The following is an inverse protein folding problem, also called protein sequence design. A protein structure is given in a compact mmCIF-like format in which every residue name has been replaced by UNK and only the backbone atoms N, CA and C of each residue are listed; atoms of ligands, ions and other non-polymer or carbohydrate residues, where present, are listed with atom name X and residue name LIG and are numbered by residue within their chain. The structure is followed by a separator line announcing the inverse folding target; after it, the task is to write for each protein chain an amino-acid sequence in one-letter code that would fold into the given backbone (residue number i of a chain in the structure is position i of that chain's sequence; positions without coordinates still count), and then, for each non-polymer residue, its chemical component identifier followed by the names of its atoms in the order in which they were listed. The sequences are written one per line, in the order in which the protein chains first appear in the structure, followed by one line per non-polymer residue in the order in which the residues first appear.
data_IF_290025573940
#
_entry.id   IF_290025573940
#
_cell.length_a   1.000
_cell.length_b   1.000
_cell.length_c   1.000
_cell.angle_alpha   90.00
_cell.angle_beta   90.00
_cell.angle_gamma   90.00
#
_symmetry.space_group_name_H-M   'P 1'
#
loop_
_entity.id
_entity.type
_entity.pdbx_description
1 polymer ?
#
# COMPACT_ATOMS: atom_id res chain seq x y z
N UNK A 1 -4.08 -17.50 0.35
CA UNK A 1 -3.44 -16.21 -0.26
C UNK A 1 -4.40 -15.67 -1.16
N UNK A 2 -5.86 -16.27 -2.12
CA UNK A 2 -6.75 -15.53 -2.54
C UNK A 2 -7.68 -14.60 -1.92
N UNK A 3 -7.32 -14.80 -0.52
CA UNK A 3 -8.56 -13.74 0.35
C UNK A 3 -7.27 -12.72 0.80
N UNK A 4 -6.12 -12.25 1.01
CA UNK A 4 -5.32 -11.14 0.41
C UNK A 4 -5.56 -10.52 -0.65
N UNK A 5 -5.54 -10.76 -1.57
CA UNK A 5 -5.62 -9.73 -3.17
C UNK A 5 -6.96 -9.39 -2.96
N UNK A 6 -8.28 -10.20 -2.41
CA UNK A 6 -9.40 -9.54 -2.47
C UNK A 6 -9.58 -8.60 -1.49
N UNK A 7 -9.13 -8.71 0.00
CA UNK A 7 -8.57 -7.61 0.43
C UNK A 7 -7.92 -6.22 0.25
N UNK A 8 -7.21 -6.69 -0.46
CA UNK A 8 -5.86 -5.21 -0.80
C UNK A 8 -7.11 -4.84 -2.53
N UNK A 9 -8.14 -5.54 -2.92
CA UNK A 9 -8.99 -4.64 -4.22
C UNK A 9 -10.16 -4.16 -3.34
N UNK A 10 -10.55 -4.57 -2.43
CA UNK A 10 -11.77 -4.29 -1.74
C UNK A 10 -11.38 -2.78 -1.12
N UNK A 11 -10.39 -2.71 -0.36
CA UNK A 11 -9.58 -1.78 0.30
C UNK A 11 -9.05 -0.58 -0.88
N UNK A 12 -8.93 -1.24 -1.49
CA UNK A 12 -8.53 0.09 -2.67
C UNK A 12 -9.75 0.70 -3.38
N UNK A 13 -10.70 -0.21 -3.82
CA UNK A 13 -12.04 0.13 -4.00
C UNK A 13 -12.43 1.25 -3.07
N UNK A 14 -12.89 0.96 -1.75
CA UNK A 14 -13.06 1.83 -0.82
C UNK A 14 -12.35 2.98 -0.45
N UNK A 15 -10.66 3.09 -1.07
CA UNK A 15 -10.28 4.56 -0.92
C UNK A 15 -10.70 4.87 -2.16
N UNK A 16 -11.17 4.27 -3.21
CA UNK A 16 -11.39 5.09 -4.38
C UNK A 16 -12.56 5.65 -4.19
N UNK A 17 -13.75 5.01 -3.84
CA UNK A 17 -14.80 5.92 -3.28
C UNK A 17 -14.79 6.71 -2.12
N UNK A 18 -14.30 6.67 -1.39
CA UNK A 18 -13.90 7.82 -0.63
C UNK A 18 -13.11 8.76 -0.72
N UNK A 19 -12.15 8.81 -2.05
CA UNK A 19 -11.74 10.06 -2.53
C UNK A 19 -12.64 10.48 -3.76
N UNK A 20 -13.86 9.79 -4.09
CA UNK A 20 -14.90 10.39 -5.06
C UNK A 20 -15.65 11.30 -4.30
N UNK A 21 -16.07 10.51 -2.83
CA UNK A 21 -16.80 11.67 -2.51
C UNK A 21 -16.05 12.95 -1.22
N UNK A 22 -14.97 12.73 -0.80
CA UNK A 22 -14.03 13.51 -0.52
C UNK A 22 -14.24 15.00 -1.48
N UNK A 23 -13.60 14.24 -2.88
CA UNK A 23 -13.38 15.73 -3.95
C UNK A 23 -15.20 16.59 -4.31
N UNK A 24 -16.08 15.68 -3.72
CA UNK A 24 -17.78 16.23 -4.37
C UNK A 24 -17.92 17.09 -3.14
N UNK A 25 -17.03 16.96 -1.95
CA UNK A 25 -17.50 17.66 -0.96
C UNK A 25 -16.63 18.99 -0.89
N UNK A 26 -15.36 18.61 -1.14
CA UNK A 26 -14.36 19.28 -1.25
C UNK A 26 -14.08 20.61 -2.33
N UNK A 27 -14.97 19.81 -3.36
CA UNK A 27 -14.83 20.41 -4.67
C UNK A 27 -13.27 20.59 -5.23
N UNK A 28 -12.65 19.34 -5.05
CA UNK A 28 -11.36 19.51 -5.74
C UNK A 28 -11.54 18.65 -7.05
N UNK A 29 -10.79 19.46 -7.62
CA UNK A 29 -11.02 18.88 -9.22
C UNK A 29 -9.51 17.99 -8.51
N UNK A 30 -10.07 16.44 -8.70
CA UNK A 30 -8.66 15.18 -9.30
C UNK A 30 -8.58 15.48 -10.16
N UNK A 31 -6.73 15.22 -10.54
CA UNK A 31 -6.16 15.34 -11.16
C UNK A 31 -6.29 13.91 -11.93
N UNK A 32 -6.16 13.71 -13.22
CA UNK A 32 -6.24 12.39 -13.77
C UNK A 32 -5.24 11.33 -13.06
N UNK A 33 -3.88 11.83 -12.74
CA UNK A 33 -3.06 11.28 -12.37
C UNK A 33 -3.43 10.22 -10.81
N UNK A 34 -3.84 11.54 -10.22
CA UNK A 34 -4.51 10.96 -8.74
C UNK A 34 -4.97 9.46 -8.87
N UNK A 35 -5.65 9.36 -9.99
CA UNK A 35 -6.11 8.04 -10.20
C UNK A 35 -5.25 7.24 -10.72
N UNK A 36 -4.30 6.88 -11.31
CA UNK A 36 -3.12 6.32 -11.60
C UNK A 36 -2.26 5.75 -10.53
N UNK A 37 -2.23 6.96 -9.79
CA UNK A 37 -1.73 6.64 -8.38
C UNK A 37 -1.97 5.18 -7.39
N UNK A 38 -3.73 5.40 -7.38
CA UNK A 38 -4.24 4.85 -6.57
C UNK A 38 -4.00 3.26 -7.15
N UNK A 39 -4.09 3.29 -8.77
CA UNK A 39 -3.84 1.58 -9.41
C UNK A 39 -2.47 1.37 -9.05
N UNK A 40 -1.35 2.33 -9.12
CA UNK A 40 -0.10 1.82 -9.00
C UNK A 40 0.25 1.63 -7.42
N UNK A 41 -0.70 2.28 -6.18
CA UNK A 41 -0.12 1.75 -4.95
C UNK A 41 -1.08 0.35 -4.35
N UNK A 42 -1.74 0.16 -5.23
CA UNK A 42 -2.41 -1.36 -5.03
C UNK A 42 -1.90 -2.43 -5.89
N UNK A 43 -1.12 -2.08 -6.96
CA UNK A 43 -0.77 -3.19 -7.78
C UNK A 43 0.98 -3.13 -7.50
N UNK A 44 1.72 -1.84 -6.52
CA UNK A 44 2.83 -2.09 -5.77
C UNK A 44 2.30 -2.94 -4.48
N UNK A 45 1.44 -3.00 -3.71
CA UNK A 45 1.34 -3.45 -2.46
C UNK A 45 0.49 -5.12 -2.91
N UNK A 46 0.18 -5.46 -4.02
CA UNK A 46 0.55 -7.12 -4.52
C UNK A 46 1.40 -7.49 -4.78
N UNK A 47 2.02 -6.67 -5.75
CA UNK A 47 3.83 -7.05 -5.37
C UNK A 47 4.47 -7.20 -4.17
N UNK A 48 4.26 -6.31 -3.24
CA UNK A 48 5.16 -6.45 -2.49
C UNK A 48 4.37 -7.89 -1.48
N UNK A 49 3.03 -8.06 -1.38
CA UNK A 49 2.63 -8.90 -0.98
C UNK A 49 3.01 -10.10 -1.28
N UNK A 50 2.97 -10.45 -2.90
CA UNK A 50 3.78 -11.49 -3.18
C UNK A 50 5.06 -11.96 -2.83
N UNK A 51 5.93 -10.87 -2.73
CA UNK A 51 7.31 -11.24 -2.30
C UNK A 51 7.56 -11.59 -0.93
N UNK A 52 6.71 -10.96 0.04
CA UNK A 52 6.99 -11.09 1.97
C UNK A 52 5.83 -12.60 1.74
N UNK A 53 4.86 -13.08 1.43
CA UNK A 53 4.04 -14.17 1.62
C UNK A 53 4.71 -15.57 2.15
N UNK A 54 5.95 -15.68 0.90
CA UNK A 54 6.63 -17.21 0.99
C UNK A 54 7.52 -16.75 2.26
N UNK A 55 7.99 -15.82 2.89
CA UNK A 55 9.14 -15.13 3.95
C UNK A 55 8.55 -15.77 5.15
N UNK A 56 6.60 -15.61 5.06
CA UNK A 56 6.09 -15.91 6.72
C UNK A 56 5.92 -17.16 7.22
N UNK A 57 6.03 -18.34 6.22
CA UNK A 57 6.29 -19.50 6.29
C UNK A 57 7.48 -19.64 6.92
N UNK A 58 8.83 -19.16 6.90
CA UNK A 58 10.45 -19.31 7.12
C UNK A 58 9.95 -19.04 8.59
N UNK A 59 11.81 -18.79 8.87
CA UNK A 59 12.34 -18.10 10.37
C UNK A 59 11.89 -16.86 10.33
N UNK A 60 11.62 -16.41 11.67
CA UNK A 60 11.22 -14.74 11.73
C UNK A 60 12.52 -13.62 11.22
N UNK A 61 13.33 -14.20 11.61
CA UNK A 61 14.62 -13.34 10.96
C UNK A 61 14.59 -13.19 9.51
N UNK A 62 14.11 -14.55 8.70
CA UNK A 62 13.96 -14.22 7.25
C UNK A 62 12.74 -13.21 6.93
N UNK A 63 11.64 -13.03 7.13
CA UNK A 63 10.36 -12.73 7.34
C UNK A 63 10.69 -11.40 7.76
N UNK A 64 11.50 -10.53 8.48
CA UNK A 64 12.07 -9.12 9.02
C UNK A 64 12.91 -8.54 7.44
N UNK A 65 13.86 -9.80 7.78
CA UNK A 65 14.73 -8.76 6.67
C UNK A 65 14.40 -9.12 4.86
N UNK A 66 13.32 -9.52 4.59
CA UNK A 66 12.63 -9.81 3.44
C UNK A 66 11.30 -7.98 3.48
N UNK A 67 10.40 -8.27 4.66
CA UNK A 67 9.70 -7.46 4.74
C UNK A 67 10.38 -5.62 5.07
N UNK A 68 11.85 -5.65 5.26
CA UNK A 68 12.27 -4.79 5.70
C UNK A 68 13.05 -4.00 4.42
N UNK A 69 13.11 -5.28 3.29
CA UNK A 69 13.75 -4.68 2.03
C UNK A 69 12.48 -4.40 1.12
N UNK A 70 10.96 -5.03 0.89
CA UNK A 70 9.85 -4.49 0.19
C UNK A 70 9.75 -2.91 0.64
N UNK A 71 9.90 -2.81 1.82
CA UNK A 71 9.11 -1.23 2.30
C UNK A 71 10.68 -0.08 1.97
N UNK A 72 12.05 -0.61 1.46
CA UNK A 72 12.75 -0.22 0.82
C UNK A 72 12.63 0.25 -0.83
N UNK A 73 11.78 -1.20 -1.11
CA UNK A 73 11.45 -1.34 -2.89
C UNK A 73 10.12 -0.32 -3.05
N UNK A 74 9.18 -0.16 -1.80
CA UNK A 74 8.23 0.90 -2.09
C UNK A 74 8.45 1.92 -1.72
N UNK A 75 9.27 2.21 -1.22
CA UNK A 75 9.71 4.05 -1.12
C UNK A 75 10.55 4.28 -2.48
N UNK A 76 11.42 3.75 -3.00
CA UNK A 76 11.81 3.67 -4.36
C UNK A 76 11.23 3.52 -5.50
N UNK A 77 10.23 3.25 -5.43
CA UNK A 77 9.17 3.31 -6.43
C UNK A 77 7.95 4.32 -6.45
N UNK A 78 7.81 4.85 -5.15
CA UNK A 78 7.14 5.91 -4.95
C UNK A 78 7.57 7.10 -4.92
N UNK A 79 9.27 7.21 -4.95
CA UNK A 79 9.82 8.66 -5.17
C UNK A 79 9.68 8.48 -6.66
N UNK A 80 10.28 7.28 -7.55
CA UNK A 80 10.07 7.19 -8.82
C UNK A 80 9.08 8.10 -9.65
N UNK A 81 7.33 7.33 -8.80
CA UNK A 81 5.94 7.83 -9.36
C UNK A 81 5.91 9.08 -9.12
N UNK A 82 7.19 9.71 -8.17
CA UNK A 82 6.49 11.00 -8.09
C UNK A 82 7.46 12.20 -8.71
N UNK A 83 9.23 11.24 -9.22
CA UNK A 83 9.87 11.98 -10.24
C UNK A 83 9.20 12.19 -11.41
N UNK A 84 8.27 11.19 -12.02
CA UNK A 84 7.57 10.79 -13.23
C UNK A 84 6.22 11.89 -13.47
N UNK A 85 6.07 12.00 -12.20
CA UNK A 85 5.06 13.06 -11.75
C UNK A 85 5.69 14.93 -12.16
N UNK A 86 6.73 14.73 -11.50
CA UNK A 86 7.50 16.28 -11.41
C UNK A 86 8.20 16.54 -12.84
N UNK A 87 8.69 15.48 -13.66
CA UNK A 87 8.62 15.82 -15.28
C UNK A 87 7.48 16.20 -16.14
N UNK A 88 6.30 14.75 -16.13
CA UNK A 88 5.12 15.18 -17.07
C UNK A 88 4.44 16.41 -16.57
N UNK A 89 4.47 16.66 -15.01
CA UNK A 89 3.11 18.33 -15.24
C UNK A 89 3.55 19.04 -15.52
N UNK A 90 3.01 19.86 -16.36
CA UNK A 90 3.24 21.47 -16.84
C UNK A 90 2.80 22.28 -15.39
N UNK A 91 1.84 21.39 -14.38
CA UNK A 91 1.72 22.76 -12.55
C UNK A 91 2.04 21.44 -11.52
N UNK A 92 2.68 22.08 -10.71
CA UNK A 92 2.78 21.23 -9.40
C UNK A 92 1.59 21.29 -8.39
N UNK A 93 0.29 20.52 -8.15
CA UNK A 93 -0.48 20.77 -7.25
C UNK A 93 -0.53 20.54 -5.98
N UNK A 94 -0.66 21.11 -5.03
CA UNK A 94 -0.10 20.61 -3.91
C UNK A 94 -1.53 19.85 -2.97
N UNK A 95 -2.91 20.15 -3.87
CA UNK A 95 -3.62 19.41 -3.67
C UNK A 95 -3.68 17.56 -3.93
N UNK A 96 -2.85 17.48 -4.98
CA UNK A 96 -2.11 16.21 -5.42
C UNK A 96 -0.88 15.49 -4.19
N UNK A 97 -0.14 16.14 -4.36
CA UNK A 97 0.96 15.60 -3.39
C UNK A 97 0.42 15.35 -1.75
N UNK A 98 -0.70 15.79 -1.70
CA UNK A 98 -0.99 15.86 -0.27
C UNK A 98 -1.69 14.65 -0.35
N UNK A 99 -2.71 14.07 -1.27
CA UNK A 99 -3.81 13.06 -1.68
C UNK A 99 -2.48 11.87 -2.19
N UNK A 100 -1.51 12.08 -2.96
CA UNK A 100 0.02 11.28 -2.88
C UNK A 100 0.45 10.44 -1.67
N UNK A 101 0.35 11.61 -0.65
CA UNK A 101 1.15 11.59 0.98
C UNK A 101 0.57 10.31 1.68
N UNK A 102 -0.79 10.95 1.47
CA UNK A 102 -2.17 10.30 2.18
C UNK A 102 -1.94 8.92 1.79
N UNK A 103 -2.31 8.50 0.73
CA UNK A 103 -2.62 7.07 -0.39
C UNK A 103 -1.38 6.36 0.23
N UNK A 104 -0.06 6.87 0.43
CA UNK A 104 0.84 6.01 0.44
C UNK A 104 0.62 5.50 1.79
N UNK A 105 0.45 6.59 3.28
CA UNK A 105 0.11 6.27 4.77
C UNK A 105 -0.84 4.74 4.82
N UNK A 106 -1.92 5.34 4.27
CA UNK A 106 -3.02 4.09 4.25
C UNK A 106 -2.74 2.73 3.49
N UNK A 107 -2.05 3.17 2.38
CA UNK A 107 -1.66 1.79 1.47
C UNK A 107 -0.20 1.04 2.68
N UNK A 108 0.21 1.59 3.45
CA UNK A 108 1.36 0.80 4.41
C UNK A 108 0.72 0.84 5.14
N UNK A 109 0.26 1.35 5.83
CA UNK A 109 -0.33 0.99 7.44
C UNK A 109 -1.58 -0.70 7.38
N UNK A 110 -2.42 -0.45 5.54
CA UNK A 110 -3.09 -1.67 5.65
C UNK A 110 -2.09 -2.72 5.32
N UNK A 111 -0.92 -2.41 4.91
CA UNK A 111 -0.17 -3.76 4.48
C UNK A 111 0.27 -4.57 5.45
N UNK A 112 0.80 -3.47 6.40
CA UNK A 112 1.27 -4.17 7.67
C UNK A 112 0.44 -5.01 9.06
N UNK A 113 -0.62 -3.81 8.47
CA UNK A 113 -2.09 -4.99 9.33
C UNK A 113 -2.70 -6.21 8.66
N UNK A 114 -2.19 -6.23 7.42
CA UNK A 114 -2.57 -7.37 6.15
C UNK A 114 -1.28 -8.98 7.11
N UNK A 115 -0.02 -8.42 7.17
CA UNK A 115 0.75 -9.36 7.13
C UNK A 115 0.41 -9.24 8.89
N UNK A 116 0.27 -8.52 10.02
CA UNK A 116 0.45 -8.82 11.40
C UNK A 116 -1.04 -9.47 11.52
N UNK A 117 -1.78 -9.65 10.59
CA UNK A 117 -2.56 -10.65 10.72
C UNK A 117 -2.74 -11.80 10.55
N UNK A 118 -2.29 -12.13 9.64
CA UNK A 118 -1.32 -13.52 9.51
C UNK A 118 -0.26 -14.09 10.21
N UNK A 119 0.61 -13.21 11.01
CA UNK A 119 1.68 -13.73 11.90
C UNK A 119 0.90 -13.97 13.44
N UNK A 120 -0.58 -13.63 13.38
CA UNK A 120 -1.45 -13.33 14.87
C UNK A 120 -1.29 -14.96 15.63
N UNK A 121 -1.97 -15.90 14.22
CA UNK A 121 -2.27 -17.20 14.56
C UNK A 121 -1.51 -18.34 14.77
N UNK A 122 0.23 -17.61 14.23
CA UNK A 122 1.30 -18.20 14.82
C UNK A 122 1.80 -18.19 16.03
N UNK A 123 1.60 -16.59 16.99
CA UNK A 123 2.06 -16.23 17.86
C UNK A 123 1.35 -17.19 18.74
N UNK A 124 0.31 -17.27 18.43
CA UNK A 124 -1.26 -17.81 19.93
C UNK A 124 -0.60 -19.39 19.79
N UNK A 125 -0.05 -20.29 18.88
CA UNK A 125 0.73 -21.09 18.42
C UNK A 125 1.78 -21.50 19.31
N UNK A 126 2.82 -20.91 19.41
CA UNK A 126 3.49 -21.15 20.03
C UNK A 126 3.72 -21.03 21.96
N UNK A 127 2.64 -20.13 22.44
CA UNK A 127 2.18 -19.71 23.45
C UNK A 127 1.41 -20.99 24.21
N UNK A 128 0.74 -22.22 23.44
CA UNK A 128 0.25 -22.69 23.56
C UNK A 128 1.40 -24.28 23.89
N UNK A 129 2.29 -24.30 23.48
CA UNK A 129 3.35 -25.67 23.20
C UNK A 129 4.38 -25.26 24.77
N UNK A 130 4.07 -23.80 25.75
CA UNK A 130 4.95 -24.00 26.89
C UNK A 130 4.20 -24.72 28.02
#
# INVERSE_FOLDING_TARGET
MKNAYLKILIYTIVLAIATKIAATIFLLAISTIAWASLAFYSLLTMGIHAIVSPSLQSKKQQFIVVFMGTLGIRMFFSIAFLLLYLFFSSKIEISFILYYLLGYLFFVGFEIYLLLSNLRPDLKKGINKE
#
